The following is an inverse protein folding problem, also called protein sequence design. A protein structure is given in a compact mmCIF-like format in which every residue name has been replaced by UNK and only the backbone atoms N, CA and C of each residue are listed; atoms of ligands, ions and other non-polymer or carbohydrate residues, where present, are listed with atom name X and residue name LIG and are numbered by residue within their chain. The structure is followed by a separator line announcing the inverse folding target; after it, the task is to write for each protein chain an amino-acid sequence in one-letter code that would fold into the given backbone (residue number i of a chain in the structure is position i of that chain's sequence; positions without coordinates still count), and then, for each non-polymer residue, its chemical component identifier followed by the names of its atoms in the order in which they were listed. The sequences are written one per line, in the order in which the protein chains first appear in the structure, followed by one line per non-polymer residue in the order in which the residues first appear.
data_IF_764782189878
#
_entry.id   IF_764782189878
#
_cell.length_a   1.000
_cell.length_b   1.000
_cell.length_c   1.000
_cell.angle_alpha   90.00
_cell.angle_beta   90.00
_cell.angle_gamma   90.00
#
_symmetry.space_group_name_H-M   'P 1'
#
loop_
_entity.id
_entity.type
_entity.pdbx_description
1 polymer ?
#
# COMPACT_ATOMS: atom_id res chain seq x y z
N UNK A 1 -31.22 24.37 -26.07
CA UNK A 1 -30.08 24.67 -25.62
C UNK A 1 -30.11 23.52 -25.06
N UNK A 2 -28.77 23.07 -25.14
CA UNK A 2 -28.17 21.68 -23.94
C UNK A 2 -28.06 22.51 -22.54
N UNK A 3 -27.64 21.70 -21.34
CA UNK A 3 -27.81 22.53 -20.38
C UNK A 3 -26.22 22.50 -19.98
N UNK A 4 -25.64 21.16 -20.88
CA UNK A 4 -23.68 21.30 -20.77
C UNK A 4 -23.28 22.29 -21.51
N UNK A 5 -23.76 23.01 -22.57
CA UNK A 5 -23.14 24.10 -23.22
C UNK A 5 -22.73 24.89 -21.79
N UNK A 6 -23.15 25.31 -20.82
CA UNK A 6 -22.67 26.28 -20.22
C UNK A 6 -21.76 25.95 -18.75
N UNK A 7 -21.20 24.60 -19.02
CA UNK A 7 -19.76 24.29 -18.24
C UNK A 7 -18.99 23.80 -19.15
N UNK A 8 -18.84 25.20 -20.50
CA UNK A 8 -17.35 24.75 -21.42
C UNK A 8 -16.35 25.95 -20.83
N UNK A 9 -15.81 25.43 -19.92
CA UNK A 9 -14.63 26.50 -19.30
C UNK A 9 -13.64 27.01 -19.93
N UNK A 10 -13.68 28.19 -20.12
CA UNK A 10 -12.92 28.78 -21.67
C UNK A 10 -11.57 28.91 -21.67
N UNK A 11 -11.21 28.80 -20.48
CA UNK A 11 -9.66 28.49 -19.80
C UNK A 11 -9.75 27.72 -18.61
N UNK A 12 -9.19 26.52 -18.51
CA UNK A 12 -9.55 25.12 -17.09
C UNK A 12 -8.71 25.75 -16.05
N UNK A 13 -7.30 26.49 -16.44
CA UNK A 13 -6.31 26.97 -16.00
C UNK A 13 -6.84 28.22 -14.66
N UNK A 14 -6.88 29.22 -15.76
CA UNK A 14 -7.64 30.14 -15.46
C UNK A 14 -8.72 30.74 -13.62
N UNK A 15 -9.73 29.11 -14.25
CA UNK A 15 -10.46 28.33 -13.04
C UNK A 15 -10.13 27.81 -12.09
N UNK A 16 -9.20 27.28 -12.62
CA UNK A 16 -8.21 26.70 -11.35
C UNK A 16 -7.80 27.30 -10.18
N UNK A 17 -7.08 28.65 -10.92
CA UNK A 17 -6.10 29.47 -9.93
C UNK A 17 -7.09 30.50 -9.28
N UNK A 18 -8.44 30.79 -10.01
CA UNK A 18 -9.00 31.48 -9.08
C UNK A 18 -9.88 30.63 -7.83
N UNK A 19 -9.98 29.18 -8.19
CA UNK A 19 -10.65 28.55 -7.16
C UNK A 19 -9.40 27.71 -5.77
N UNK A 20 -8.07 28.24 -6.30
CA UNK A 20 -7.44 28.16 -5.04
C UNK A 20 -7.64 28.75 -4.07
N UNK A 21 -7.54 28.07 -2.94
CA UNK A 21 -7.25 28.53 -1.49
C UNK A 21 -6.32 29.24 -1.77
N UNK A 22 -6.41 31.06 -1.16
CA UNK A 22 -5.26 31.48 -0.74
C UNK A 22 -3.89 30.72 0.53
N UNK A 23 -3.08 30.79 0.40
CA UNK A 23 -1.79 30.15 1.08
C UNK A 23 -1.96 30.65 2.47
N UNK A 24 -2.36 31.65 2.68
CA UNK A 24 -2.18 32.43 4.17
C UNK A 24 -3.88 31.79 4.76
N UNK A 25 -4.69 30.71 4.22
CA UNK A 25 -5.98 30.20 4.89
C UNK A 25 -5.97 28.76 4.93
N UNK A 26 -4.55 28.00 4.42
CA UNK A 26 -4.33 26.97 4.10
C UNK A 26 -3.74 26.81 6.00
N UNK A 27 -4.43 26.86 6.76
CA UNK A 27 -4.32 26.41 8.46
C UNK A 27 -3.17 25.07 8.41
N UNK A 28 -2.63 25.05 9.60
CA UNK A 28 -2.10 24.04 9.91
C UNK A 28 -3.03 22.81 10.27
N UNK A 29 -2.57 21.70 9.58
CA UNK A 29 -3.65 20.52 10.28
C UNK A 29 -3.45 20.37 11.79
N UNK A 30 -4.36 20.59 12.30
CA UNK A 30 -4.03 20.16 13.50
C UNK A 30 -4.04 18.92 13.90
N UNK A 31 -2.84 18.15 14.81
CA UNK A 31 -2.40 17.04 14.16
C UNK A 31 -4.03 16.22 15.51
N UNK A 32 -5.28 16.69 16.19
CA UNK A 32 -5.94 16.25 16.60
C UNK A 32 -7.13 15.82 15.49
N UNK A 33 -7.12 17.03 14.57
CA UNK A 33 -8.30 16.97 12.99
C UNK A 33 -7.63 16.00 12.13
N UNK A 34 -6.17 15.34 12.32
CA UNK A 34 -5.84 14.09 10.85
C UNK A 34 -6.26 13.00 10.95
N UNK A 35 -7.08 13.60 9.68
CA UNK A 35 -8.05 12.48 9.13
C UNK A 35 -7.28 11.12 8.74
N UNK A 36 -7.23 10.06 10.03
CA UNK A 36 -6.43 8.57 9.99
C UNK A 36 -7.06 7.83 8.55
N UNK A 37 -8.54 8.44 7.90
CA UNK A 37 -8.51 7.81 6.12
C UNK A 37 -7.49 8.90 5.22
N UNK A 38 -6.45 9.52 5.46
CA UNK A 38 -6.09 10.26 4.61
C UNK A 38 -4.39 9.29 4.77
N UNK A 39 -4.63 8.66 3.43
CA UNK A 39 -3.25 7.69 3.24
C UNK A 39 -1.55 8.65 3.20
N UNK A 40 -0.88 8.42 3.98
CA UNK A 40 0.49 9.77 4.15
C UNK A 40 1.75 8.61 3.99
N UNK A 41 1.37 7.56 4.04
CA UNK A 41 2.79 6.57 3.96
C UNK A 41 2.90 5.87 2.60
N UNK A 42 4.45 6.75 1.89
CA UNK A 42 4.61 5.90 0.62
C UNK A 42 4.83 4.77 0.81
N UNK A 43 4.50 3.81 0.07
CA UNK A 43 5.01 2.77 -0.46
C UNK A 43 5.34 2.67 -1.93
N UNK A 44 6.27 1.79 -1.87
CA UNK A 44 7.05 1.81 -3.29
C UNK A 44 7.99 0.29 -3.50
N UNK A 45 7.16 -0.47 -4.47
CA UNK A 45 8.28 -2.03 -4.01
C UNK A 45 9.40 -1.78 -5.22
N UNK A 46 10.35 -2.25 -4.62
CA UNK A 46 11.48 -2.41 -5.06
C UNK A 46 11.84 -3.50 -6.40
N UNK A 47 10.64 -4.29 -6.56
CA UNK A 47 10.50 -5.49 -7.23
C UNK A 47 9.56 -4.87 -8.65
N UNK A 48 8.52 -4.48 -8.72
CA UNK A 48 7.92 -4.17 -9.74
C UNK A 48 7.22 -2.63 -9.50
N UNK A 49 8.20 -2.37 -9.30
CA UNK A 49 8.06 -0.24 -9.03
C UNK A 49 6.37 -0.64 -8.48
N UNK A 50 5.28 -0.94 -8.15
CA UNK A 50 4.42 -0.17 -7.64
C UNK A 50 4.15 0.53 -6.79
N UNK A 51 3.79 1.50 -7.25
CA UNK A 51 3.85 2.75 -5.68
C UNK A 51 2.23 3.54 -5.86
N UNK A 52 2.13 3.04 -3.97
CA UNK A 52 0.76 3.61 -3.90
C UNK A 52 0.95 4.25 -2.16
N UNK A 53 0.20 5.10 -1.85
CA UNK A 53 0.16 5.63 -0.77
C UNK A 53 -1.18 4.10 0.37
N UNK A 54 -0.33 4.68 1.35
CA UNK A 54 -0.81 3.90 2.77
C UNK A 54 -1.16 4.46 3.85
N UNK A 55 -2.24 3.59 4.66
CA UNK A 55 -2.76 4.24 5.81
C UNK A 55 -1.74 4.12 7.13
N UNK A 56 -1.41 2.79 7.04
CA UNK A 56 -0.26 2.36 8.39
C UNK A 56 1.10 1.23 7.79
N UNK A 57 1.70 1.53 8.76
CA UNK A 57 3.30 1.15 8.92
C UNK A 57 3.47 0.33 10.19
N UNK A 58 3.36 -1.31 10.45
CA UNK A 58 3.69 -1.62 11.04
C UNK A 58 3.10 -2.87 11.86
N UNK A 59 2.27 -3.11 12.89
CA UNK A 59 1.89 -5.44 13.74
C UNK A 59 0.34 -5.15 13.50
N UNK A 60 -0.09 -4.05 13.99
CA UNK A 60 -0.91 -3.65 14.04
C UNK A 60 -2.21 -2.58 13.91
N UNK A 61 -2.60 -2.40 12.50
CA UNK A 61 -3.09 -1.44 12.34
C UNK A 61 -4.47 -1.37 12.78
N UNK A 62 -4.77 -0.11 13.70
CA UNK A 62 -5.53 0.37 14.26
C UNK A 62 -7.25 0.37 13.63
N UNK A 63 -7.17 0.15 12.49
CA UNK A 63 -8.16 -0.13 11.43
C UNK A 63 -8.62 -1.78 11.67
N UNK A 64 -7.80 -2.37 11.48
CA UNK A 64 -7.76 -3.95 11.35
C UNK A 64 -7.72 -4.74 13.01
N UNK A 65 -9.15 -4.61 13.24
CA UNK A 65 -9.37 -5.18 14.69
C UNK A 65 -9.15 -6.80 15.08
N UNK A 66 -7.98 -7.15 15.94
CA UNK A 66 -7.79 -8.63 16.42
C UNK A 66 -6.84 -8.51 15.36
N UNK A 67 -6.13 -7.86 14.44
CA UNK A 67 -5.15 -8.67 13.77
C UNK A 67 -4.00 -8.36 14.14
N UNK A 68 -3.05 -9.12 14.05
CA UNK A 68 -1.75 -9.09 14.74
C UNK A 68 -0.35 -9.71 13.97
N UNK A 69 0.06 -8.82 12.89
CA UNK A 69 1.53 -9.42 12.00
C UNK A 69 2.09 -10.06 12.48
N UNK A 70 3.37 -10.95 12.01
CA UNK A 70 4.54 -11.57 12.45
C UNK A 70 5.28 -10.44 12.37
N UNK A 71 5.43 -9.43 11.49
CA UNK A 71 6.31 -8.03 10.88
C UNK A 71 5.73 -7.64 10.51
N UNK A 72 6.61 -6.11 10.34
CA UNK A 72 5.54 -5.07 10.09
C UNK A 72 4.92 -5.14 8.49
N UNK A 73 4.43 -4.47 8.44
CA UNK A 73 3.53 -4.68 7.17
C UNK A 73 3.08 -3.45 6.64
N UNK A 74 3.12 -2.54 5.55
CA UNK A 74 1.80 -1.77 4.83
C UNK A 74 0.79 -2.16 4.68
N UNK A 75 -0.13 -1.47 5.18
CA UNK A 75 -1.31 -1.70 5.09
C UNK A 75 -2.48 -0.63 4.63
N UNK A 76 -3.38 -0.62 4.13
CA UNK A 76 -4.09 0.57 3.97
C UNK A 76 -5.72 -0.20 3.82
N UNK A 77 -6.80 0.59 4.06
CA UNK A 77 -8.18 0.79 4.23
C UNK A 77 -8.40 0.51 2.67
N UNK A 78 -9.02 -0.67 2.10
CA UNK A 78 -9.89 -0.88 1.38
C UNK A 78 -10.73 0.39 0.67
N UNK A 79 -10.26 0.93 -0.35
CA UNK A 79 -10.52 2.09 -1.34
C UNK A 79 -11.99 1.72 -1.67
N UNK A 80 -12.40 0.61 -2.04
CA UNK A 80 -13.72 -0.13 -2.57
C UNK A 80 -14.46 -0.06 -2.07
N UNK A 81 -14.33 -0.24 -0.11
CA UNK A 81 -15.22 -0.66 0.64
C UNK A 81 -15.69 0.15 1.46
N UNK A 82 -16.90 0.85 2.09
CA UNK A 82 -17.64 1.82 2.58
C UNK A 82 -17.16 1.97 4.17
N UNK A 83 -16.49 3.12 4.94
CA UNK A 83 -16.45 3.05 6.07
C UNK A 83 -17.67 2.55 6.48
N UNK A 84 -17.28 1.50 7.84
CA UNK A 84 -18.42 1.78 9.19
C UNK A 84 -18.67 2.45 9.82
N UNK A 85 -20.48 2.23 9.75
CA UNK A 85 -21.07 3.71 10.45
C UNK A 85 -19.96 4.11 11.59
N UNK A 86 -20.41 5.42 11.91
CA UNK A 86 -19.35 5.96 13.25
C UNK A 86 -20.01 5.23 14.84
N UNK A 87 -21.22 4.82 15.41
CA UNK A 87 -21.50 4.28 16.13
C UNK A 87 -21.39 2.81 15.88
N UNK A 88 -20.83 2.46 15.41
CA UNK A 88 -20.55 0.83 14.90
C UNK A 88 -19.08 0.21 15.70
N UNK A 89 -18.46 -0.06 16.03
CA UNK A 89 -16.72 -0.64 16.07
C UNK A 89 -17.04 -2.01 15.39
N UNK A 90 -16.72 -1.78 14.17
CA UNK A 90 -16.91 -3.04 12.83
C UNK A 90 -15.49 -2.90 12.46
N UNK A 91 -14.88 -4.00 12.33
CA UNK A 91 -13.49 -4.08 11.27
C UNK A 91 -13.61 -3.73 10.57
N UNK A 92 -12.87 -2.68 9.60
CA UNK A 92 -12.66 -2.27 8.47
C UNK A 92 -12.16 -3.48 7.21
N UNK A 93 -12.12 -3.55 6.40
CA UNK A 93 -12.08 -4.33 5.36
C UNK A 93 -10.35 -3.37 5.03
N UNK A 94 -9.38 -3.81 4.69
CA UNK A 94 -8.11 -3.56 4.73
C UNK A 94 -7.29 -4.61 3.62
N UNK A 95 -5.92 -3.59 3.09
CA UNK A 95 -5.11 -4.40 2.00
C UNK A 95 -4.04 -4.40 2.31
N UNK A 96 -3.58 -5.35 2.68
CA UNK A 96 -2.07 -5.58 2.65
C UNK A 96 -0.70 -5.31 1.88
N UNK A 97 -0.65 -4.31 1.50
CA UNK A 97 0.55 -4.58 0.26
C UNK A 97 1.74 -4.94 0.36
N UNK A 98 2.55 -4.90 1.20
CA UNK A 98 4.35 -5.21 1.42
C UNK A 98 4.75 -5.32 2.53
N UNK A 99 6.23 -5.42 2.86
CA UNK A 99 6.94 -5.03 4.01
C UNK A 99 8.21 -5.13 3.33
N UNK A 100 9.08 -4.70 4.07
CA UNK A 100 10.58 -4.56 3.81
C UNK A 100 11.49 -6.26 4.22
N UNK A 101 12.25 -6.49 2.96
CA UNK A 101 12.94 -7.42 3.05
C UNK A 101 13.82 -7.46 4.81
N UNK A 102 14.36 -8.79 5.03
CA UNK A 102 14.50 -9.13 6.48
C UNK A 102 15.78 -8.81 6.26
N UNK A 103 16.13 -8.84 5.18
CA UNK A 103 18.34 -8.65 4.57
C UNK A 103 18.40 -7.68 4.59
N UNK A 104 17.94 -7.29 3.17
CA UNK A 104 18.18 -5.90 2.12
C UNK A 104 17.61 -4.43 2.85
N UNK A 105 16.62 -4.95 3.91
CA UNK A 105 15.58 -3.76 3.85
C UNK A 105 14.82 -3.14 2.98
N UNK A 106 14.68 -3.48 1.80
CA UNK A 106 14.34 -2.77 0.81
C UNK A 106 13.15 -3.21 0.91
N UNK A 107 11.68 -2.21 0.73
CA UNK A 107 9.99 -2.12 0.52
C UNK A 107 9.94 -3.37 -0.74
N UNK A 108 9.04 -4.01 -0.60
CA UNK A 108 8.55 -5.32 -1.70
C UNK A 108 7.14 -5.46 -1.41
N UNK A 109 6.15 -5.59 -2.40
CA UNK A 109 5.00 -6.47 -2.48
C UNK A 109 4.97 -7.38 -1.96
N UNK A 110 3.56 -8.03 -1.71
CA UNK A 110 3.19 -9.61 -1.27
C UNK A 110 3.12 -10.51 -2.54
N UNK A 111 3.02 -9.82 -3.76
CA UNK A 111 3.20 -10.40 -5.19
C UNK A 111 4.48 -11.74 -4.90
N UNK A 112 3.86 -12.69 -5.59
CA UNK A 112 4.89 -13.80 -5.60
C UNK A 112 5.90 -13.74 -6.79
N UNK A 113 6.30 -12.36 -7.62
CA UNK A 113 7.24 -11.84 -8.41
C UNK A 113 8.14 -11.46 -7.55
N UNK A 114 7.82 -10.63 -6.37
CA UNK A 114 8.44 -9.50 -5.47
C UNK A 114 9.01 -10.27 -4.36
N UNK A 115 8.39 -11.00 -3.64
CA UNK A 115 8.61 -11.33 -1.90
C UNK A 115 8.30 -12.64 -1.86
N UNK A 116 9.12 -13.51 -0.81
CA UNK A 116 8.79 -14.98 -0.22
C UNK A 116 8.73 -14.46 1.01
N UNK A 117 7.36 -15.15 2.00
CA UNK A 117 7.40 -15.32 3.24
C UNK A 117 7.80 -16.42 3.73
N UNK A 118 8.84 -17.02 4.56
CA UNK A 118 8.81 -17.92 5.65
C UNK A 118 8.44 -17.89 7.21
N UNK A 119 9.56 -17.55 7.52
CA UNK A 119 10.21 -17.07 8.79
C UNK A 119 10.15 -15.63 8.81
N UNK A 120 10.11 -15.11 7.80
CA UNK A 120 10.24 -13.28 8.04
C UNK A 120 10.01 -13.25 6.27
N UNK A 121 9.60 -12.02 5.89
CA UNK A 121 9.48 -11.73 4.54
C UNK A 121 10.81 -11.45 3.55
N UNK A 122 11.08 -12.05 2.69
CA UNK A 122 12.43 -12.16 1.64
C UNK A 122 12.40 -10.86 0.30
N UNK A 123 12.62 -10.41 -0.22
CA UNK A 123 12.66 -9.90 -1.73
C UNK A 123 13.31 -11.38 -1.98
N UNK A 124 12.55 -11.82 -3.72
CA UNK A 124 13.59 -12.64 -4.54
C UNK A 124 14.67 -12.51 -4.43
N UNK A 125 15.39 -11.86 -4.82
CA UNK A 125 17.07 -11.72 -4.74
C UNK A 125 17.66 -12.13 -3.25
N UNK A 126 16.94 -12.02 -2.35
CA UNK A 126 17.79 -12.04 -1.34
C UNK A 126 17.03 -13.37 -0.79
N UNK A 127 16.34 -14.03 -1.37
CA UNK A 127 15.58 -15.41 -0.99
C UNK A 127 16.56 -16.69 -1.80
N UNK A 128 17.29 -16.10 -3.17
CA UNK A 128 17.80 -17.12 -4.18
C UNK A 128 18.84 -16.96 -3.56
N UNK A 129 19.69 -16.38 -2.69
CA UNK A 129 20.73 -16.19 -2.33
C UNK A 129 20.88 -17.41 -0.96
N UNK A 130 19.89 -16.68 -0.32
CA UNK A 130 19.69 -17.69 0.97
C UNK A 130 19.14 -18.83 0.73
N UNK A 131 18.52 -19.39 -0.39
CA UNK A 131 17.87 -20.53 -0.61
C UNK A 131 18.56 -21.73 0.00
N UNK A 132 19.79 -21.81 -0.01
CA UNK A 132 20.35 -22.90 0.40
C UNK A 132 20.52 -23.15 1.67
N UNK A 133 20.19 -22.51 2.48
CA UNK A 133 20.25 -22.35 4.20
C UNK A 133 18.62 -22.51 4.49
N UNK A 134 17.94 -22.72 3.54
CA UNK A 134 16.35 -23.09 4.33
C UNK A 134 16.08 -24.29 3.69
N UNK A 135 15.27 -24.47 4.96
CA UNK A 135 14.76 -26.24 4.84
C UNK A 135 13.96 -26.45 3.43
N UNK A 136 14.49 -27.69 3.02
CA UNK A 136 13.80 -28.67 1.84
C UNK A 136 12.67 -27.84 1.46
N UNK A 137 11.34 -27.67 2.85
CA UNK A 137 9.92 -27.61 1.74
C UNK A 137 10.08 -25.97 1.61
N UNK A 138 11.05 -25.12 1.96
CA UNK A 138 10.89 -23.67 1.75
C UNK A 138 11.16 -23.38 0.82
N UNK A 139 12.69 -24.33 0.44
CA UNK A 139 13.27 -24.32 -1.00
C UNK A 139 11.91 -24.68 -2.39
N UNK A 140 11.53 -25.62 -1.86
CA UNK A 140 10.36 -26.01 -2.61
C UNK A 140 10.11 -24.95 -3.12
N UNK A 141 9.01 -24.56 -2.27
CA UNK A 141 7.76 -23.34 -2.87
C UNK A 141 8.59 -21.85 -2.99
N UNK A 142 9.60 -21.34 -3.01
CA UNK A 142 9.88 -20.63 -3.41
C UNK A 142 10.86 -20.65 -4.92
N UNK A 143 11.11 -21.93 -5.07
CA UNK A 143 11.56 -22.93 -6.41
C UNK A 143 10.07 -22.79 -7.11
N UNK A 144 8.83 -22.83 -6.74
CA UNK A 144 7.69 -23.20 -7.89
C UNK A 144 7.43 -21.86 -8.12
N UNK A 145 7.45 -20.78 -7.08
CA UNK A 145 6.91 -19.38 -7.21
C UNK A 145 7.72 -18.97 -8.45
N UNK A 146 9.11 -19.04 -8.13
CA UNK A 146 10.02 -18.29 -9.30
C UNK A 146 9.67 -19.10 -10.60
N UNK A 147 9.61 -19.98 -10.79
CA UNK A 147 9.15 -20.99 -12.13
C UNK A 147 7.87 -20.07 -12.67
N UNK A 148 6.64 -19.51 -11.80
CA UNK A 148 5.85 -19.06 -12.09
C UNK A 148 5.61 -17.86 -12.58
N UNK A 149 6.58 -16.74 -11.90
CA UNK A 149 7.29 -15.54 -12.20
C UNK A 149 7.47 -14.89 -13.48
N UNK A 150 8.66 -16.43 -13.79
CA UNK A 150 9.52 -15.88 -14.96
C UNK A 150 8.76 -16.35 -15.93
N UNK A 151 7.26 -16.96 -15.80
CA UNK A 151 6.60 -17.32 -17.64
C UNK A 151 5.61 -15.95 -17.38
N UNK A 152 5.67 -15.06 -16.30
CA UNK A 152 4.94 -13.83 -16.62
C UNK A 152 5.32 -12.19 -17.38
N UNK A 153 6.63 -12.47 -17.65
CA UNK A 153 7.52 -11.61 -19.28
C UNK A 153 7.40 -11.56 -20.63
N UNK A 154 6.09 -12.31 -20.75
CA UNK A 154 5.78 -12.24 -22.20
C UNK A 154 4.24 -11.85 -22.41
#
# INVERSE_FOLDING_TARGET
MDPDDDLVLENEAEEIERLQLPEELKKPIDPEEEDERVARIEFNCSGCEMHEMVHYFGRKPPFALGVIYPEDNYVMRDPFQPPPPRWQSKPEYYIAMGTKCSICSKTVCKDPGCSFYYTASFCLPCGKEELKNWPPEAQARIRKQMSVSQGRQT
#
